data_IF_656952848041
#
_entry.id   IF_656952848041
#
_cell.length_a   1.000
_cell.length_b   1.000
_cell.length_c   1.000
_cell.angle_alpha   90.00
_cell.angle_beta   90.00
_cell.angle_gamma   90.00
#
_symmetry.space_group_name_H-M   'P 1'
#
loop_
_entity.id
_entity.type
_entity.pdbx_description
1 polymer ?
#
# COMPACT_ATOMS: atom_id res chain seq x y z
N UNK A 1 -5.28 6.62 17.70
CA UNK A 1 -4.27 6.18 17.97
C UNK A 1 -4.00 4.49 18.77
N UNK A 2 -4.95 4.00 17.66
CA UNK A 2 -5.05 2.50 18.60
C UNK A 2 -4.24 1.68 17.44
N UNK A 3 -2.92 1.43 17.57
CA UNK A 3 -1.74 0.91 16.49
C UNK A 3 -2.74 -0.78 16.59
N UNK A 4 -3.10 -0.98 17.41
CA UNK A 4 -2.90 -2.82 17.43
C UNK A 4 -4.56 -2.61 16.48
N UNK A 5 -5.83 -1.84 16.78
CA UNK A 5 -6.71 -2.09 15.51
C UNK A 5 -6.34 -1.73 14.65
N UNK A 6 -5.68 -0.87 13.81
CA UNK A 6 -4.88 -0.70 12.45
C UNK A 6 -4.47 -1.22 11.81
N UNK A 7 -3.72 -2.21 13.04
CA UNK A 7 -3.00 -3.20 12.40
C UNK A 7 -4.15 -4.82 12.38
N UNK A 8 -4.55 -5.02 13.15
CA UNK A 8 -6.28 -5.77 12.99
C UNK A 8 -6.89 -5.06 11.87
N UNK A 9 -7.41 -4.18 11.22
CA UNK A 9 -7.90 -4.21 9.91
C UNK A 9 -7.21 -4.91 9.17
N UNK A 10 -6.46 -4.61 9.05
CA UNK A 10 -5.27 -4.93 7.54
C UNK A 10 -5.34 -6.78 7.92
N UNK A 11 -4.53 -7.33 9.23
CA UNK A 11 -4.68 -8.32 8.96
C UNK A 11 -5.92 -9.17 8.75
N UNK A 12 -6.83 -9.00 9.40
CA UNK A 12 -7.63 -9.86 9.23
C UNK A 12 -8.74 -10.38 8.12
N UNK A 13 -9.16 -9.23 7.19
CA UNK A 13 -9.04 -9.41 5.82
C UNK A 13 -8.30 -10.05 4.93
N UNK A 14 -7.24 -9.81 5.10
CA UNK A 14 -5.81 -10.14 4.15
C UNK A 14 -5.86 -11.59 4.58
N UNK A 15 -6.04 -12.17 5.89
CA UNK A 15 -6.21 -13.77 6.02
C UNK A 15 -7.29 -14.17 5.58
N UNK A 16 -8.67 -13.23 5.72
CA UNK A 16 -9.64 -13.90 5.44
C UNK A 16 -9.81 -14.31 3.80
N UNK A 17 -9.30 -13.37 3.13
CA UNK A 17 -9.43 -13.18 1.94
C UNK A 17 -8.02 -14.53 1.12
N UNK A 18 -7.10 -14.72 1.81
CA UNK A 18 -6.30 -15.48 1.17
C UNK A 18 -7.07 -16.99 1.71
N UNK A 19 -7.25 -17.02 2.83
CA UNK A 19 -8.28 -18.57 3.00
C UNK A 19 -9.99 -18.44 1.54
N UNK A 20 -10.22 -17.74 1.56
CA UNK A 20 -11.61 -17.47 0.91
C UNK A 20 -10.60 -18.10 -0.77
N UNK A 21 -9.68 -17.45 -0.97
CA UNK A 21 -9.08 -17.49 -2.65
C UNK A 21 -8.55 -19.13 -2.50
N UNK A 22 -8.17 -19.70 -1.42
CA UNK A 22 -7.93 -21.03 -1.89
C UNK A 22 -9.25 -21.88 -1.92
N UNK A 23 -10.14 -21.75 -1.01
CA UNK A 23 -11.20 -22.08 -1.32
C UNK A 23 -12.08 -22.07 -2.20
N UNK A 24 -12.05 -20.85 -2.95
CA UNK A 24 -13.24 -20.79 -3.61
C UNK A 24 -12.22 -21.48 -5.15
N UNK A 25 -10.57 -21.38 -5.35
CA UNK A 25 -10.02 -21.55 -6.77
C UNK A 25 -9.26 -22.95 -6.53
N UNK A 26 -9.24 -23.87 -5.08
CA UNK A 26 -9.10 -25.39 -5.13
C UNK A 26 -10.59 -26.08 -4.98
N UNK A 27 -10.82 -25.31 -4.20
CA UNK A 27 -12.32 -26.91 -3.41
C UNK A 27 -13.29 -26.11 -4.24
N UNK A 28 -13.62 -24.90 -4.92
CA UNK A 28 -14.76 -24.64 -5.87
C UNK A 28 -14.69 -24.85 -6.98
N UNK A 29 -13.41 -24.74 -7.41
CA UNK A 29 -12.77 -24.72 -8.97
C UNK A 29 -13.16 -23.70 -9.70
N UNK A 30 -13.82 -22.43 -9.47
CA UNK A 30 -13.95 -21.67 -9.89
C UNK A 30 -12.93 -20.72 -10.45
N UNK A 31 -12.24 -21.07 -10.41
CA UNK A 31 -10.84 -20.20 -11.64
C UNK A 31 -10.79 -18.89 -10.99
N UNK A 32 -10.25 -17.69 -12.30
CA UNK A 32 -9.70 -16.50 -11.52
C UNK A 32 -11.46 -15.79 -11.13
N UNK A 33 -12.57 -16.18 -11.37
CA UNK A 33 -13.68 -15.55 -10.82
C UNK A 33 -14.09 -16.18 -9.44
N UNK A 34 -13.48 -16.85 -9.04
CA UNK A 34 -13.48 -17.65 -7.21
C UNK A 34 -12.41 -16.12 -6.62
N UNK A 35 -10.94 -16.42 -7.30
CA UNK A 35 -10.13 -14.89 -6.93
C UNK A 35 -10.79 -13.69 -6.75
N UNK A 36 -11.78 -13.22 -7.92
CA UNK A 36 -12.38 -11.60 -7.57
C UNK A 36 -13.26 -11.90 -6.77
N UNK A 37 -14.02 -12.97 -6.20
CA UNK A 37 -15.29 -12.85 -5.25
C UNK A 37 -14.30 -13.12 -3.90
N UNK A 38 -13.45 -13.71 -3.93
CA UNK A 38 -12.39 -13.98 -2.61
C UNK A 38 -12.39 -12.58 -1.92
N UNK A 39 -11.78 -11.64 -3.35
CA UNK A 39 -11.19 -10.33 -3.49
C UNK A 39 -12.35 -8.80 -2.63
N UNK A 40 -13.47 -9.58 -3.03
CA UNK A 40 -14.76 -8.65 -2.70
C UNK A 40 -15.19 -9.04 -1.42
N UNK A 41 -14.84 -10.27 -1.17
CA UNK A 41 -15.33 -10.63 0.13
C UNK A 41 -14.31 -9.86 1.09
N UNK A 42 -13.26 -10.43 0.85
CA UNK A 42 -12.09 -9.65 2.17
C UNK A 42 -12.27 -8.19 2.35
N UNK A 43 -12.47 -7.53 1.44
CA UNK A 43 -12.92 -6.38 1.07
C UNK A 43 -14.04 -5.85 2.16
N UNK A 44 -15.07 -6.62 1.62
CA UNK A 44 -16.33 -6.80 2.21
C UNK A 44 -16.15 -6.67 3.82
N UNK A 45 -15.02 -7.63 4.10
CA UNK A 45 -15.62 -7.90 5.79
C UNK A 45 -14.19 -6.71 6.46
N UNK A 46 -13.25 -6.21 5.37
CA UNK A 46 -12.29 -4.79 6.40
C UNK A 46 -13.45 -3.61 6.44
N UNK A 47 -14.49 -3.42 4.93
CA UNK A 47 -15.40 -2.12 5.62
C UNK A 47 -16.36 -2.49 6.56
N UNK A 48 -16.76 -3.82 6.63
CA UNK A 48 -17.29 -4.47 7.57
C UNK A 48 -16.90 -4.06 9.20
N UNK A 49 -15.88 -4.51 9.21
CA UNK A 49 -14.73 -4.07 10.24
C UNK A 49 -14.48 -2.59 10.76
N UNK A 50 -14.46 -1.79 9.65
CA UNK A 50 -14.26 -0.31 9.86
C UNK A 50 -15.69 0.38 10.23
N UNK A 51 -16.69 -0.07 9.61
CA UNK A 51 -18.14 0.18 10.32
C UNK A 51 -18.42 -0.14 11.57
N UNK A 52 -17.84 -1.29 12.14
CA UNK A 52 -18.45 -1.92 13.45
C UNK A 52 -17.04 -0.94 14.36
N UNK A 53 -16.00 -0.55 14.37
CA UNK A 53 -14.98 0.20 14.59
C UNK A 53 -15.31 1.29 15.05
N UNK A 54 -15.82 2.38 14.14
CA UNK A 54 -16.20 3.36 13.83
C UNK A 54 -17.86 3.94 14.37
N UNK A 55 -18.96 2.53 14.61
CA UNK A 55 -20.18 3.11 14.95
C UNK A 55 -20.41 2.09 16.91
N UNK A 56 -19.49 0.93 16.49
CA UNK A 56 -19.99 0.53 17.93
C UNK A 56 -19.26 0.39 19.00
N UNK A 57 -17.94 1.04 18.86
CA UNK A 57 -17.06 0.92 20.16
C UNK A 57 -17.06 2.17 20.98
N UNK A 58 -17.42 1.39 22.24
CA UNK A 58 -17.79 2.53 23.37
C UNK A 58 -16.30 3.38 23.73
N UNK A 59 -15.69 2.82 23.56
CA UNK A 59 -14.17 3.54 24.34
C UNK A 59 -13.96 4.50 23.15
N UNK A 60 -14.41 6.05 23.18
CA UNK A 60 -14.41 6.63 21.71
C UNK A 60 -13.26 7.92 22.08
N UNK A 61 -12.55 7.83 21.53
CA UNK A 61 -11.08 9.21 20.74
C UNK A 61 -11.64 10.13 20.06
N UNK A 62 -12.59 9.81 18.83
CA UNK A 62 -13.34 10.46 18.19
C UNK A 62 -14.99 10.12 18.33
N UNK A 63 -16.05 11.08 18.30
CA UNK A 63 -16.96 11.12 18.66
C UNK A 63 -18.51 11.43 16.97
N UNK A 64 -18.13 10.22 16.13
CA UNK A 64 -18.89 10.32 14.80
C UNK A 64 -20.37 10.46 15.33
N UNK A 65 -21.10 11.48 15.64
CA UNK A 65 -22.38 11.56 15.51
C UNK A 65 -22.88 11.91 14.26
N UNK A 66 -24.07 11.06 13.82
CA UNK A 66 -24.50 12.16 12.54
C UNK A 66 -25.10 13.74 12.54
N UNK A 67 -25.19 13.94 13.75
CA UNK A 67 -25.44 15.20 13.72
C UNK A 67 -24.22 16.00 14.21
N UNK A 68 -23.27 15.97 13.36
CA UNK A 68 -21.87 16.28 12.79
C UNK A 68 -21.69 15.96 11.15
N UNK A 69 -22.51 15.16 10.86
CA UNK A 69 -22.44 15.35 9.13
C UNK A 69 -23.24 16.79 8.30
N UNK A 70 -22.33 17.71 8.86
CA UNK A 70 -22.50 18.93 8.10
C UNK A 70 -21.69 19.14 6.83
N UNK A 71 -21.55 19.37 5.53
CA UNK A 71 -20.56 19.10 4.57
C UNK A 71 -20.29 20.77 4.46
N UNK A 72 -18.82 20.53 4.86
CA UNK A 72 -17.90 21.32 5.27
C UNK A 72 -17.24 21.70 4.07
N UNK A 73 -17.72 22.91 2.93
CA UNK A 73 -16.59 23.08 1.62
C UNK A 73 -15.20 23.11 1.90
N UNK A 74 -14.98 23.82 2.48
CA UNK A 74 -13.60 24.69 2.87
C UNK A 74 -12.78 23.40 3.52
N UNK A 75 -13.36 22.75 4.22
CA UNK A 75 -12.65 21.30 4.17
C UNK A 75 -12.62 20.13 3.50
N UNK A 76 -13.54 20.01 2.78
CA UNK A 76 -13.81 19.17 1.81
C UNK A 76 -12.50 19.92 0.60
N UNK A 77 -12.71 21.05 0.17
CA UNK A 77 -11.49 21.75 -0.95
C UNK A 77 -10.33 21.34 -0.05
N UNK A 78 -10.27 21.53 0.71
CA UNK A 78 -8.62 21.29 1.33
C UNK A 78 -8.28 19.60 1.51
N UNK A 79 -8.83 19.08 1.91
CA UNK A 79 -8.63 17.30 1.44
C UNK A 79 -8.33 17.07 -0.25
N UNK A 80 -9.17 17.78 -1.03
CA UNK A 80 -8.50 17.72 -2.16
C UNK A 80 -7.41 17.80 -2.66
N UNK A 81 -7.54 19.62 -2.08
CA UNK A 81 -6.38 19.67 -2.31
C UNK A 81 -5.06 18.76 -1.24
N UNK A 82 -5.24 18.88 -0.87
CA UNK A 82 -3.75 17.57 -0.18
C UNK A 82 -4.08 15.99 -1.32
N UNK A 83 -5.35 15.81 -1.55
CA UNK A 83 -5.21 14.22 -2.11
C UNK A 83 -4.68 14.40 -3.76
N UNK A 84 -5.25 15.71 -4.51
CA UNK A 84 -4.85 15.84 -5.81
C UNK A 84 -3.52 15.26 -6.37
N UNK A 85 -2.31 15.83 -5.17
CA UNK A 85 -0.67 15.48 -5.79
C UNK A 85 -0.75 14.17 -5.85
N UNK A 86 -1.20 13.60 -5.09
CA UNK A 86 -1.35 11.94 -4.49
C UNK A 86 -2.01 10.82 -5.79
N UNK A 87 -3.46 11.77 -5.96
CA UNK A 87 -3.90 11.16 -7.29
C UNK A 87 -3.30 11.34 -8.92
N UNK A 88 -2.65 12.15 -8.93
CA UNK A 88 -1.80 13.22 -9.83
C UNK A 88 -0.54 11.67 -10.53
N UNK A 89 0.34 12.08 -8.86
CA UNK A 89 1.51 10.54 -8.88
C UNK A 89 0.88 9.28 -9.24
N UNK A 90 0.04 8.74 -8.56
CA UNK A 90 -0.78 6.96 -9.13
C UNK A 90 -1.03 7.08 -10.60
N UNK A 91 -1.73 8.39 -11.20
CA UNK A 91 -2.02 8.31 -12.32
C UNK A 91 -0.41 8.66 -13.26
N UNK A 92 0.40 9.36 -12.98
CA UNK A 92 1.44 9.49 -13.96
C UNK A 92 1.99 7.82 -13.43
N UNK A 93 2.36 6.94 -12.41
CA UNK A 93 3.08 6.08 -12.32
C UNK A 93 2.22 4.57 -13.60
N UNK A 94 0.89 5.12 -13.01
CA UNK A 94 -0.02 4.01 -13.93
C UNK A 94 0.46 4.12 -15.51
N UNK A 95 0.47 5.43 -16.16
CA UNK A 95 0.58 6.24 -17.11
C UNK A 95 2.05 5.16 -17.87
N UNK A 96 3.28 5.27 -16.91
CA UNK A 96 4.33 4.96 -17.73
C UNK A 96 4.26 3.31 -17.34
N UNK A 97 3.80 2.57 -16.56
CA UNK A 97 3.62 1.29 -16.58
C UNK A 97 3.45 0.57 -17.94
N UNK A 98 2.25 1.37 -18.49
CA UNK A 98 1.14 1.58 -19.69
C UNK A 98 2.57 1.69 -21.29
N UNK A 99 2.79 2.85 -21.01
CA UNK A 99 3.63 3.47 -22.37
C UNK A 99 4.93 2.48 -22.02
N UNK A 100 5.58 1.97 -20.82
CA UNK A 100 6.43 1.49 -20.96
C UNK A 100 6.46 -0.41 -21.22
N UNK A 101 4.96 -0.73 -21.33
CA UNK A 101 4.36 -2.25 -21.31
C UNK A 101 4.52 -2.31 -22.88
N UNK A 102 3.72 -1.02 -22.79
CA UNK A 102 3.87 -1.10 -24.87
C UNK A 102 4.96 -0.83 -25.57
N UNK A 103 5.70 -0.33 -25.36
CA UNK A 103 7.32 0.06 -26.01
C UNK A 103 7.93 -1.12 -25.91
N UNK A 104 8.07 -1.64 -24.79
CA UNK A 104 8.49 -3.03 -24.74
C UNK A 104 7.98 -4.21 -25.59
N UNK A 105 6.76 -4.49 -25.64
CA UNK A 105 5.69 -5.47 -26.84
C UNK A 105 6.45 -4.83 -28.37
N UNK A 106 6.86 -3.49 -28.61
CA UNK A 106 6.87 -3.11 -29.26
C UNK A 106 9.22 -3.06 -30.04
N UNK A 107 9.49 -2.78 -29.01
CA UNK A 107 10.98 -3.02 -29.18
C UNK A 107 11.41 -4.26 -28.91
N UNK A 108 11.00 -4.93 -28.01
CA UNK A 108 11.80 -5.93 -27.20
C UNK A 108 11.42 -7.83 -27.53
N UNK A 109 10.32 -7.32 -28.34
CA UNK A 109 9.73 -8.68 -28.62
C UNK A 109 9.36 -9.36 -27.18
N UNK A 110 8.79 -11.12 -27.16
CA UNK A 110 8.61 -11.57 -26.13
C UNK A 110 9.26 -12.04 -25.17
N UNK A 111 10.76 -11.68 -25.76
CA UNK A 111 11.59 -11.79 -24.47
C UNK A 111 11.80 -10.39 -23.51
N UNK A 112 12.09 -9.70 -24.41
CA UNK A 112 12.19 -8.16 -23.42
C UNK A 112 11.25 -7.89 -22.57
N UNK A 113 9.94 -8.22 -22.68
CA UNK A 113 8.71 -8.25 -22.24
C UNK A 113 8.86 -9.00 -21.18
N UNK A 114 9.41 -9.97 -20.98
CA UNK A 114 9.71 -11.24 -20.17
C UNK A 114 10.74 -10.55 -19.23
N UNK A 115 11.63 -10.41 -19.80
CA UNK A 115 12.71 -9.48 -18.90
C UNK A 115 12.37 -8.70 -17.92
N UNK A 116 11.51 -7.39 -18.74
CA UNK A 116 11.00 -6.20 -17.75
C UNK A 116 10.02 -6.66 -16.74
N UNK A 117 8.85 -7.91 -17.00
CA UNK A 117 8.37 -8.72 -16.07
C UNK A 117 9.60 -8.93 -14.56
N UNK A 118 10.01 -9.47 -15.01
CA UNK A 118 11.20 -10.05 -13.88
C UNK A 118 11.30 -8.75 -12.77
N UNK A 119 12.21 -8.16 -13.67
CA UNK A 119 12.93 -6.69 -13.27
C UNK A 119 12.06 -5.66 -12.43
N UNK A 120 10.88 -5.26 -13.16
CA UNK A 120 9.41 -4.57 -12.33
C UNK A 120 9.18 -5.42 -11.03
N UNK A 121 8.96 -6.88 -10.98
CA UNK A 121 8.49 -7.81 -9.59
C UNK A 121 10.02 -7.65 -8.98
N UNK A 122 11.16 -7.73 -9.42
CA UNK A 122 11.97 -7.78 -8.21
C UNK A 122 12.25 -5.87 -7.78
N UNK A 123 11.91 -4.91 -8.68
CA UNK A 123 11.62 -3.66 -8.41
C UNK A 123 10.58 -3.51 -7.15
N UNK A 124 9.20 -3.83 -7.50
CA UNK A 124 7.98 -3.70 -6.56
C UNK A 124 8.37 -4.50 -4.87
N UNK A 125 8.90 -5.66 -5.21
CA UNK A 125 9.74 -6.24 -3.98
C UNK A 125 10.51 -5.54 -3.25
N UNK A 126 11.38 -5.15 -3.79
CA UNK A 126 12.81 -4.42 -2.87
C UNK A 126 12.21 -2.54 -2.69
N UNK A 127 11.11 -2.20 -3.11
CA UNK A 127 10.04 -0.77 -2.90
C UNK A 127 9.42 -0.90 -1.77
N UNK A 128 8.54 -2.31 -1.18
CA UNK A 128 8.15 -2.98 -0.14
C UNK A 128 8.20 -2.62 0.99
N UNK A 129 9.41 -2.82 1.70
CA UNK A 129 10.05 -2.20 2.65
C UNK A 129 9.54 -0.43 3.06
N UNK A 130 10.30 -0.01 1.79
CA UNK A 130 10.90 1.46 1.66
C UNK A 130 9.22 2.00 2.22
N UNK A 131 8.06 1.66 1.28
CA UNK A 131 6.65 2.08 1.22
C UNK A 131 5.84 1.69 2.57
N UNK A 132 6.18 0.93 3.51
CA UNK A 132 6.34 0.36 4.73
C UNK A 132 6.21 1.27 5.82
N UNK A 133 7.72 2.14 5.78
CA UNK A 133 8.40 3.12 6.45
C UNK A 133 7.85 4.79 5.96
N UNK A 134 6.97 4.75 4.64
CA UNK A 134 6.78 5.88 4.80
C UNK A 134 5.05 5.97 4.80
N UNK A 135 4.27 4.75 4.70
CA UNK A 135 2.94 4.73 5.10
C UNK A 135 3.06 4.70 6.97
N UNK A 136 4.34 4.37 8.10
CA UNK A 136 4.17 4.33 8.93
C UNK A 136 4.43 5.74 9.29
N UNK A 137 5.34 6.33 8.64
CA UNK A 137 5.86 8.46 8.74
C UNK A 137 4.32 8.71 9.05
N UNK A 138 3.75 8.75 7.73
CA UNK A 138 2.24 9.67 7.50
C UNK A 138 1.48 10.15 8.70
N UNK A 139 0.96 8.94 9.36
CA UNK A 139 0.09 9.13 10.46
C UNK A 139 0.47 9.85 11.30
N UNK A 140 1.99 9.20 11.76
CA UNK A 140 3.13 10.13 12.45
C UNK A 140 3.34 11.69 12.44
N UNK A 141 3.82 11.72 11.54
CA UNK A 141 3.22 12.98 10.83
C UNK A 141 2.01 13.91 10.99
N UNK A 142 0.95 13.51 10.20
CA UNK A 142 0.11 14.11 10.48
C UNK A 142 -0.83 14.45 11.92
N UNK A 143 -0.51 13.36 13.08
CA UNK A 143 -0.79 13.83 14.65
C UNK A 143 -0.16 14.94 15.39
N UNK A 144 1.55 14.90 14.92
CA UNK A 144 2.86 15.88 15.56
C UNK A 144 1.98 17.17 14.81
N UNK A 145 1.68 17.42 13.32
CA UNK A 145 1.56 18.62 12.54
C UNK A 145 0.16 19.10 13.27
N UNK A 146 -0.75 18.50 13.47
CA UNK A 146 -2.16 18.88 14.24
C UNK A 146 -1.95 19.27 15.15
N UNK A 147 -0.63 18.62 16.05
CA UNK A 147 -0.94 19.64 17.72
C UNK A 147 0.80 20.82 17.05
N UNK A 148 0.74 20.98 16.42
CA UNK A 148 1.42 22.40 15.54
C UNK A 148 2.73 22.20 16.68
N UNK A 149 3.50 20.64 16.88
CA UNK A 149 4.79 20.08 17.29
C UNK A 149 5.67 19.82 15.98
N UNK A 150 6.04 21.46 15.58
CA UNK A 150 7.23 21.14 14.03
C UNK A 150 8.58 20.54 14.75
N UNK A 151 9.35 20.48 15.81
CA UNK A 151 10.01 20.11 15.97
C UNK A 151 10.48 18.42 15.73
N UNK A 152 9.23 18.07 16.58
CA UNK A 152 8.93 16.08 16.42
C UNK A 152 8.71 15.77 14.75
N UNK A 153 8.09 16.88 13.67
CA UNK A 153 7.53 16.53 12.48
C UNK A 153 8.99 16.57 12.04
N UNK A 154 9.95 17.42 11.93
CA UNK A 154 11.46 17.19 11.64
C UNK A 154 12.22 16.30 12.01
N UNK A 155 12.12 15.95 13.28
CA UNK A 155 12.71 14.47 13.92
C UNK A 155 12.16 13.11 13.18
N UNK A 156 11.36 13.30 12.88
CA UNK A 156 10.28 11.82 12.69
C UNK A 156 10.79 11.96 11.07
N UNK A 157 10.80 12.69 10.32
CA UNK A 157 10.55 13.07 8.97
C UNK A 157 12.45 12.71 8.96
N UNK A 158 13.66 13.36 9.85
CA UNK A 158 15.30 13.05 10.06
C UNK A 158 15.30 11.47 10.09
N UNK A 159 14.42 10.55 11.17
CA UNK A 159 14.66 9.32 11.56
C UNK A 159 14.40 8.36 10.16
N UNK A 160 13.24 8.88 9.29
CA UNK A 160 12.68 8.00 7.97
C UNK A 160 13.14 8.21 7.23
N UNK A 161 14.05 8.92 7.37
CA UNK A 161 14.80 9.46 5.85
C UNK A 161 16.37 9.10 6.54
N UNK A 162 16.96 8.85 7.35
CA UNK A 162 17.93 8.00 7.86
C UNK A 162 17.67 6.12 7.74
N UNK A 163 16.52 6.02 7.95
CA UNK A 163 16.05 4.57 7.59
C UNK A 163 15.77 4.45 6.18
N UNK A 164 15.47 4.92 5.61
CA UNK A 164 15.08 4.61 3.65
C UNK A 164 16.54 5.18 3.34
N UNK A 165 17.31 5.67 3.78
CA UNK A 165 18.78 5.65 3.13
C UNK A 165 19.21 4.57 3.38
N UNK A 166 19.48 4.33 4.79
CA UNK A 166 20.37 2.78 5.09
C UNK A 166 19.58 1.81 4.60
N UNK A 167 18.64 1.29 4.63
CA UNK A 167 17.52 0.44 3.61
C UNK A 167 17.79 0.35 2.04
N UNK A 168 17.94 1.93 1.73
CA UNK A 168 18.57 1.99 -0.26
C UNK A 168 19.62 1.37 -0.18
N UNK A 169 20.77 1.76 0.62
CA UNK A 169 22.50 1.00 0.70
C UNK A 169 21.94 -0.47 1.10
N UNK A 170 21.64 -0.90 1.92
CA UNK A 170 21.64 -2.33 2.03
C UNK A 170 21.40 -3.47 0.81
N UNK A 171 20.10 -2.52 0.07
CA UNK A 171 19.62 -3.00 -1.17
C UNK A 171 20.56 -2.81 -2.03
N UNK A 172 20.90 -1.77 -2.36
CA UNK A 172 22.36 -1.12 -3.12
C UNK A 172 23.42 -2.28 -3.01
N UNK A 173 24.03 -2.92 -1.81
CA UNK A 173 24.72 -3.95 -1.49
C UNK A 173 24.89 -5.19 -1.99
N UNK A 174 23.29 -5.39 -1.24
CA UNK A 174 22.97 -6.87 -2.07
C UNK A 174 22.98 -7.34 -3.43
N UNK A 175 22.18 -5.60 -4.29
CA UNK A 175 22.16 -6.12 -5.59
C UNK A 175 23.78 -6.31 -6.25
N UNK A 176 24.22 -5.56 -5.58
CA UNK A 176 26.09 -5.43 -6.15
C UNK A 176 26.31 -6.81 -5.85
N UNK A 177 26.37 -7.44 -4.77
CA UNK A 177 27.27 -8.36 -4.36
C UNK A 177 26.19 -9.46 -4.95
N UNK A 178 25.50 -9.90 -4.53
CA UNK A 178 24.25 -10.71 -5.37
C UNK A 178 23.67 -11.12 -6.03
N UNK A 179 24.34 -10.36 -7.22
CA UNK A 179 23.04 -9.80 -8.31
C UNK A 179 22.75 -10.95 -8.94
N UNK A 180 22.96 -12.49 -9.40
CA UNK A 180 23.06 -13.74 -9.66
C UNK A 180 21.53 -14.71 -8.59
N UNK A 181 22.09 -14.22 -7.33
CA UNK A 181 21.69 -15.26 -6.25
C UNK A 181 19.90 -14.13 -6.36
N UNK A 182 19.74 -13.26 -6.55
CA UNK A 182 18.41 -12.73 -6.77
C UNK A 182 17.69 -12.56 -7.60
N UNK A 183 18.16 -12.73 -9.19
CA UNK A 183 17.68 -13.30 -10.21
C UNK A 183 17.25 -14.67 -10.49
N UNK A 184 18.00 -15.50 -9.55
CA UNK A 184 17.84 -16.88 -9.53
C UNK A 184 16.25 -17.30 -8.42
N UNK A 185 16.37 -16.28 -7.58
CA UNK A 185 15.54 -16.97 -6.20
C UNK A 185 13.64 -16.39 -6.79
N UNK A 186 14.06 -15.14 -7.93
CA UNK A 186 12.71 -14.50 -8.24
C UNK A 186 12.42 -15.24 -9.62
N UNK A 187 13.56 -15.39 -10.62
CA UNK A 187 13.48 -16.25 -12.06
C UNK A 187 12.69 -17.68 -11.63
N UNK A 188 12.76 -18.24 -10.51
CA UNK A 188 12.42 -19.96 -10.34
C UNK A 188 10.43 -19.84 -10.39
N UNK A 189 9.81 -19.10 -10.15
CA UNK A 189 8.44 -18.98 -10.77
C UNK A 189 7.80 -18.34 -12.07
#
# INVERSE_FOLDING_TARGET
GNIRYSTAIWVIPVTANLVLSWLFVMVLQIGVAGAALATVAGQAISAGMAVYFFFFRKNRSYQIKAAYFKPDWPLIGEVLLIGFPSLAKNLSASLLVIVTNNLLKVVGGDAGLAVYAIVSRLYSSLNMPQTGIVQGMQPLVGFNFGQKKFARVQETIRLSLGASVVYGLLVLGLCLLFPAALISLLSQE
#
